data_IF_540448188869
#
_entry.id   IF_540448188869
#
_cell.length_a   1.000
_cell.length_b   1.000
_cell.length_c   1.000
_cell.angle_alpha   90.00
_cell.angle_beta   90.00
_cell.angle_gamma   90.00
#
_symmetry.space_group_name_H-M   'P 1'
#
loop_
_entity.id
_entity.type
_entity.pdbx_description
1 polymer ?
#
# COMPACT_ATOMS: atom_id res chain seq x y z
N UNK A 1 -19.37 -6.04 -21.16
CA UNK A 1 -20.09 -5.00 -20.54
C UNK A 1 -19.62 -4.64 -19.64
N UNK A 2 -19.71 -6.07 -18.01
CA UNK A 2 -19.15 -5.32 -16.66
C UNK A 2 -17.75 -4.82 -16.92
N UNK A 3 -16.69 -5.33 -17.63
CA UNK A 3 -15.63 -5.00 -17.98
C UNK A 3 -15.12 -3.61 -18.14
N UNK A 4 -15.63 -2.92 -19.20
CA UNK A 4 -15.65 -1.77 -19.30
C UNK A 4 -16.08 -0.68 -18.23
N UNK A 5 -17.02 -0.99 -17.47
CA UNK A 5 -17.38 -0.32 -16.82
C UNK A 5 -15.94 0.09 -15.40
N UNK A 6 -15.71 -1.02 -14.84
CA UNK A 6 -14.53 -1.27 -13.69
C UNK A 6 -13.22 -0.37 -14.39
N UNK A 7 -13.45 -0.09 -15.71
CA UNK A 7 -12.06 0.30 -16.23
C UNK A 7 -12.07 2.21 -16.27
N UNK A 8 -13.66 2.34 -16.96
CA UNK A 8 -13.88 3.69 -17.13
C UNK A 8 -14.00 4.89 -16.06
N UNK A 9 -13.88 4.37 -14.61
CA UNK A 9 -13.65 4.75 -13.40
C UNK A 9 -12.26 4.75 -13.00
N UNK A 10 -11.13 4.36 -13.68
CA UNK A 10 -9.62 4.36 -12.88
C UNK A 10 -8.80 5.32 -12.93
N UNK A 11 -8.19 5.82 -12.43
CA UNK A 11 -6.97 6.97 -12.71
C UNK A 11 -5.86 6.23 -12.85
N UNK A 12 -5.25 6.67 -14.07
CA UNK A 12 -4.15 6.10 -14.32
C UNK A 12 -2.85 6.68 -14.19
N UNK A 13 -3.31 7.89 -13.31
CA UNK A 13 -2.05 9.07 -12.48
C UNK A 13 -1.51 8.36 -11.40
N UNK A 14 -0.14 8.98 -10.97
CA UNK A 14 0.34 8.80 -10.30
C UNK A 14 -0.09 9.43 -9.05
N UNK A 15 -0.39 8.88 -7.85
CA UNK A 15 -0.16 9.40 -6.86
C UNK A 15 0.87 10.14 -5.32
N UNK A 16 1.04 11.33 -5.91
CA UNK A 16 2.24 11.93 -5.47
C UNK A 16 2.12 13.00 -4.40
N UNK A 17 2.42 13.12 -2.93
CA UNK A 17 2.16 13.82 -2.21
C UNK A 17 0.72 14.52 -1.89
N UNK A 18 0.23 13.82 -2.07
CA UNK A 18 -1.73 13.68 -2.14
C UNK A 18 -2.02 14.30 -3.22
N UNK A 19 -1.75 14.20 -4.45
CA UNK A 19 -2.33 14.38 -5.36
C UNK A 19 -1.98 13.56 -6.64
N UNK A 20 -2.86 13.61 -7.66
CA UNK A 20 -2.75 12.83 -8.97
C UNK A 20 -2.35 14.07 -10.23
N UNK A 21 -1.10 13.05 -10.28
CA UNK A 21 -0.56 13.57 -11.53
C UNK A 21 -0.39 13.01 -12.79
N UNK A 22 -0.50 13.35 -13.97
CA UNK A 22 -0.36 12.58 -15.32
C UNK A 22 1.21 11.89 -15.12
N UNK A 23 1.52 10.61 -15.62
CA UNK A 23 3.20 9.98 -15.53
C UNK A 23 3.68 10.69 -16.88
N UNK A 24 4.88 11.18 -16.73
CA UNK A 24 5.99 11.94 -17.73
C UNK A 24 6.80 10.80 -18.35
N UNK A 25 6.94 9.53 -17.99
CA UNK A 25 7.70 8.36 -18.57
C UNK A 25 7.34 8.05 -19.89
N UNK A 26 7.62 6.46 -20.29
CA UNK A 26 7.04 5.80 -21.62
C UNK A 26 5.84 5.32 -21.06
N UNK A 27 4.99 5.56 -22.22
CA UNK A 27 3.59 4.93 -22.39
C UNK A 27 3.64 3.03 -22.43
N UNK A 28 2.54 2.42 -21.71
CA UNK A 28 2.61 1.02 -21.81
C UNK A 28 1.29 0.52 -21.97
N UNK A 29 0.94 0.18 -22.65
CA UNK A 29 -0.36 -0.74 -22.72
C UNK A 29 -0.34 -2.14 -21.66
N UNK A 30 -1.65 -2.01 -21.56
CA UNK A 30 -2.19 -3.30 -20.19
C UNK A 30 -2.88 -4.12 -21.29
N UNK A 31 -2.18 -5.20 -21.04
CA UNK A 31 -2.98 -5.91 -22.04
C UNK A 31 -3.98 -7.40 -21.41
N UNK A 32 -4.98 -7.68 -21.34
CA UNK A 32 -5.60 -8.73 -20.55
C UNK A 32 -5.06 -10.34 -20.75
N UNK A 33 -4.47 -10.70 -19.81
CA UNK A 33 -3.35 -11.94 -20.28
C UNK A 33 -4.92 -13.45 -20.79
N UNK A 34 -6.27 -12.90 -20.51
CA UNK A 34 -7.02 -14.11 -20.94
C UNK A 34 -6.98 -13.48 -22.65
N UNK A 35 -7.44 -12.78 -23.22
CA UNK A 35 -7.27 -13.04 -24.42
C UNK A 35 -6.76 -12.02 -24.96
N UNK A 36 -5.26 -11.35 -24.73
CA UNK A 36 -4.83 -10.36 -25.52
C UNK A 36 -5.03 -8.98 -25.49
N UNK A 37 -6.53 -8.65 -25.50
CA UNK A 37 -6.81 -7.21 -25.93
C UNK A 37 -5.99 -6.27 -24.32
N UNK A 38 -5.97 -5.13 -25.49
CA UNK A 38 -5.64 -4.23 -24.68
C UNK A 38 -6.70 -3.80 -23.75
N UNK A 39 -6.35 -3.67 -22.01
CA UNK A 39 -7.43 -2.59 -21.56
C UNK A 39 -7.34 -1.10 -20.72
N UNK A 40 -6.33 -0.78 -20.97
CA UNK A 40 -5.91 0.17 -20.60
C UNK A 40 -4.44 0.78 -21.22
N UNK A 41 -4.38 1.80 -21.85
CA UNK A 41 -3.01 2.49 -21.66
C UNK A 41 -2.68 3.77 -21.31
N UNK A 42 -0.95 3.70 -20.11
CA UNK A 42 -0.86 3.90 -19.47
C UNK A 42 0.19 5.02 -19.77
N UNK A 43 0.65 6.12 -19.06
CA UNK A 43 1.79 6.79 -18.97
C UNK A 43 2.91 6.51 -17.34
N UNK A 44 3.84 5.71 -17.82
CA UNK A 44 4.28 5.04 -16.60
C UNK A 44 5.32 6.48 -15.78
N UNK A 45 6.01 6.24 -14.59
CA UNK A 45 6.80 7.49 -13.83
C UNK A 45 7.70 7.84 -14.59
N UNK A 46 8.61 9.07 -14.84
CA UNK A 46 9.56 9.44 -14.79
C UNK A 46 10.32 9.51 -13.47
N UNK A 47 11.83 9.32 -13.98
CA UNK A 47 12.83 9.11 -12.66
C UNK A 47 12.65 10.23 -11.61
N UNK A 48 12.40 11.23 -12.66
CA UNK A 48 12.40 12.40 -11.82
C UNK A 48 10.68 12.34 -11.02
N UNK A 49 9.69 11.83 -11.33
CA UNK A 49 8.93 11.88 -10.55
C UNK A 49 8.89 10.62 -9.02
N UNK A 50 9.43 9.43 -10.06
CA UNK A 50 9.74 8.52 -8.73
C UNK A 50 10.87 9.67 -7.50
N UNK A 51 12.05 9.96 -7.39
CA UNK A 51 12.38 11.18 -7.10
C UNK A 51 11.57 11.83 -6.43
N UNK A 52 10.68 12.60 -6.53
CA UNK A 52 9.46 13.40 -6.18
C UNK A 52 8.26 12.48 -5.17
N UNK A 53 8.25 11.40 -5.89
CA UNK A 53 7.69 10.69 -4.27
C UNK A 53 8.32 10.49 -2.99
N UNK A 54 9.90 9.50 -3.20
CA UNK A 54 10.65 9.07 -2.30
C UNK A 54 10.45 10.83 -1.34
N UNK A 55 11.05 12.37 -1.92
CA UNK A 55 11.21 13.33 -1.18
C UNK A 55 10.09 13.79 -0.57
N UNK A 56 8.61 13.29 -0.92
CA UNK A 56 7.13 13.67 -0.46
C UNK A 56 7.50 12.74 0.71
N UNK A 57 7.22 11.77 0.62
CA UNK A 57 7.37 10.15 1.56
C UNK A 57 8.68 10.78 2.56
N UNK A 58 9.82 11.23 2.26
CA UNK A 58 10.84 11.37 3.56
C UNK A 58 10.46 12.67 4.29
N UNK A 59 9.79 13.89 3.85
CA UNK A 59 9.12 14.86 4.81
C UNK A 59 7.68 14.59 5.43
N UNK A 60 6.91 13.45 5.09
CA UNK A 60 5.99 12.87 5.78
C UNK A 60 6.80 12.09 6.87
N UNK A 61 7.81 11.77 6.56
CA UNK A 61 8.16 10.22 7.63
C UNK A 61 8.98 11.46 8.72
N UNK A 62 8.75 13.05 8.86
CA UNK A 62 8.98 13.47 10.10
C UNK A 62 8.17 13.55 11.06
N UNK A 63 6.68 13.78 10.58
CA UNK A 63 5.37 13.51 11.33
C UNK A 63 5.11 12.05 11.28
N UNK A 64 5.37 11.39 10.58
CA UNK A 64 4.34 10.04 10.75
C UNK A 64 5.51 9.50 11.87
N UNK A 65 6.78 9.40 11.70
CA UNK A 65 7.27 8.67 12.58
C UNK A 65 6.88 9.09 14.31
N UNK A 66 6.89 9.98 14.86
CA UNK A 66 6.03 10.54 15.97
C UNK A 66 4.48 10.11 15.73
N UNK A 67 3.93 9.70 15.00
CA UNK A 67 2.54 9.13 15.87
C UNK A 67 2.56 8.16 16.55
N UNK A 68 1.64 7.80 17.28
CA UNK A 68 0.91 7.13 18.42
C UNK A 68 0.88 5.38 17.77
N UNK A 69 1.19 4.09 18.37
CA UNK A 69 0.72 2.79 17.97
C UNK A 69 -0.69 2.82 17.88
N UNK A 70 -1.70 3.79 18.79
CA UNK A 70 -3.02 4.00 18.36
C UNK A 70 -3.09 4.60 17.51
N UNK A 71 -2.93 5.70 16.61
CA UNK A 71 -2.95 6.16 15.44
C UNK A 71 -2.74 5.68 14.14
N UNK A 72 -1.20 4.79 14.48
CA UNK A 72 -1.42 4.26 13.41
C UNK A 72 -2.21 2.59 13.16
N UNK A 73 -2.88 1.63 14.25
CA UNK A 73 -3.38 0.82 14.39
C UNK A 73 -5.29 1.83 13.72
N UNK A 74 -5.85 2.67 14.02
CA UNK A 74 -6.78 3.22 13.56
C UNK A 74 -6.46 3.40 11.99
N UNK A 75 -5.37 3.72 11.34
CA UNK A 75 -5.34 4.13 9.99
C UNK A 75 -5.40 2.49 9.44
N UNK A 76 -4.42 1.55 10.08
CA UNK A 76 -4.72 0.27 9.38
C UNK A 76 -6.06 -0.20 9.12
N UNK A 77 -6.78 0.07 10.23
CA UNK A 77 -8.50 -0.24 10.28
C UNK A 77 -9.37 0.27 8.88
N UNK A 78 -8.82 2.03 9.02
CA UNK A 78 -9.73 2.28 8.55
C UNK A 78 -9.54 1.80 6.82
N UNK A 79 -7.33 1.05 6.47
CA UNK A 79 -7.03 0.85 5.10
C UNK A 79 -8.11 -0.25 4.81
N UNK A 80 -8.24 -1.42 5.61
CA UNK A 80 -8.58 -2.40 5.57
C UNK A 80 -10.40 -2.15 5.31
N UNK A 81 -10.94 -1.14 6.19
CA UNK A 81 -12.28 -1.21 5.91
C UNK A 81 -12.36 -0.34 4.22
N UNK A 82 -11.92 0.24 3.81
CA UNK A 82 -11.70 0.75 2.52
C UNK A 82 -11.66 -0.50 1.58
N UNK A 83 -9.93 -1.84 1.66
CA UNK A 83 -10.62 -2.62 0.59
C UNK A 83 -11.58 -3.61 0.92
N UNK A 84 -12.42 -3.54 1.86
CA UNK A 84 -13.24 -4.83 2.09
C UNK A 84 -14.74 -3.87 1.25
N UNK A 85 -14.64 -2.31 1.87
CA UNK A 85 -15.83 -1.98 0.62
C UNK A 85 -15.88 -1.64 -0.45
N UNK A 86 -14.79 -1.94 -0.93
CA UNK A 86 -14.65 -2.47 -2.69
C UNK A 86 -13.75 -3.36 -2.88
N UNK A 87 -14.17 -4.17 -2.30
CA UNK A 87 -13.94 -5.72 -2.84
C UNK A 87 -14.28 -6.34 -4.16
N UNK A 88 -15.67 -6.09 -4.25
CA UNK A 88 -16.21 -6.37 -5.79
C UNK A 88 -15.23 -5.74 -6.90
N UNK A 89 -14.83 -4.49 -6.85
CA UNK A 89 -14.36 -3.56 -8.28
C UNK A 89 -12.96 -3.69 -8.25
N UNK A 90 -12.39 -4.08 -7.34
CA UNK A 90 -10.94 -4.76 -6.43
C UNK A 90 -10.71 -6.02 -7.39
N UNK A 91 -11.43 -6.85 -6.77
CA UNK A 91 -11.44 -8.11 -7.37
C UNK A 91 -11.87 -8.47 -9.41
N UNK A 92 -12.59 -7.41 -9.50
CA UNK A 92 -12.95 -7.22 -11.07
C UNK A 92 -11.73 -6.82 -11.77
N UNK A 93 -11.26 -5.47 -11.10
CA UNK A 93 -9.24 -5.20 -11.50
C UNK A 93 -8.59 -6.37 -11.31
N UNK A 94 -8.31 -6.62 -10.35
CA UNK A 94 -7.43 -7.82 -10.34
C UNK A 94 -7.79 -9.39 -11.17
N UNK A 95 -8.58 -9.46 -11.63
CA UNK A 95 -9.07 -10.71 -13.05
C UNK A 95 -8.41 -9.89 -14.02
N UNK A 96 -8.94 -9.13 -14.35
CA UNK A 96 -8.91 -8.47 -15.21
C UNK A 96 -7.10 -8.63 -16.00
N UNK A 97 -6.56 -7.70 -14.58
CA UNK A 97 -5.41 -7.71 -14.83
C UNK A 97 -4.22 -8.81 -14.80
N UNK A 98 -4.20 -9.33 -13.95
CA UNK A 98 -3.75 -10.95 -14.07
C UNK A 98 -4.07 -12.25 -14.41
N UNK A 99 -5.56 -11.81 -14.62
CA UNK A 99 -6.19 -13.64 -15.71
C UNK A 99 -6.54 -14.25 -14.27
N UNK A 100 -6.17 -14.07 -13.12
CA UNK A 100 -6.76 -14.51 -11.95
C UNK A 100 -8.72 -15.06 -12.43
N UNK A 101 -9.15 -16.03 -11.70
CA UNK A 101 -10.51 -16.15 -11.29
C UNK A 101 -11.09 -15.12 -10.53
N UNK A 102 -12.16 -14.53 -11.00
CA UNK A 102 -13.00 -13.93 -10.04
C UNK A 102 -12.72 -13.94 -8.45
N UNK A 103 -13.50 -15.18 -8.77
CA UNK A 103 -14.30 -16.05 -7.41
C UNK A 103 -12.95 -16.23 -6.31
N UNK A 104 -11.78 -16.31 -6.80
CA UNK A 104 -10.53 -16.64 -6.17
C UNK A 104 -10.42 -15.07 -5.63
N UNK A 105 -10.02 -14.21 -6.15
CA UNK A 105 -9.78 -13.26 -5.65
C UNK A 105 -10.39 -12.25 -4.48
N UNK A 106 -11.88 -12.46 -4.92
CA UNK A 106 -13.05 -12.01 -4.42
C UNK A 106 -13.01 -12.49 -2.85
N UNK A 107 -12.99 -13.86 -2.82
CA UNK A 107 -12.63 -15.13 -1.59
C UNK A 107 -11.91 -15.33 -0.97
N UNK A 108 -10.77 -15.21 -1.42
CA UNK A 108 -9.52 -15.82 -1.08
C UNK A 108 -8.36 -14.48 -0.89
N UNK A 109 -8.04 -13.56 -1.57
CA UNK A 109 -6.88 -12.65 -1.89
C UNK A 109 -7.35 -11.19 -0.92
N UNK A 110 -8.50 -11.20 -1.38
CA UNK A 110 -8.98 -9.92 -1.26
C UNK A 110 -9.09 -9.96 0.47
N UNK A 111 -10.35 -11.17 1.12
CA UNK A 111 -10.17 -11.47 2.72
C UNK A 111 -8.82 -11.44 3.37
N UNK A 112 -8.06 -12.14 2.73
CA UNK A 112 -6.91 -12.09 3.32
C UNK A 112 -5.47 -10.68 3.30
N UNK A 113 -5.79 -9.90 1.93
CA UNK A 113 -5.54 -8.83 2.35
C UNK A 113 -6.27 -7.84 3.46
N UNK A 114 -7.41 -8.01 3.47
CA UNK A 114 -7.96 -7.51 5.00
C UNK A 114 -7.43 -7.98 6.27
N UNK A 115 -7.41 -8.88 6.50
CA UNK A 115 -6.81 -9.62 7.50
C UNK A 115 -5.39 -9.28 7.96
N UNK A 116 -4.75 -9.04 7.14
CA UNK A 116 -3.26 -8.46 7.09
C UNK A 116 -3.27 -7.42 7.58
N UNK A 117 -3.90 -6.38 7.29
CA UNK A 117 -4.21 -4.99 8.05
C UNK A 117 -4.76 -4.93 9.22
N UNK A 118 -5.70 -5.65 9.33
CA UNK A 118 -6.46 -5.78 10.72
C UNK A 118 -5.62 -6.63 11.80
N UNK A 119 -4.74 -7.59 11.08
CA UNK A 119 -3.79 -8.54 12.19
C UNK A 119 -2.61 -7.12 12.58
N UNK A 120 -1.88 -6.49 11.45
CA UNK A 120 -0.77 -5.58 12.01
C UNK A 120 -1.68 -4.29 12.98
N UNK A 121 -2.69 -3.82 12.61
CA UNK A 121 -3.23 -2.97 13.36
C UNK A 121 -3.29 -3.32 14.69
N UNK A 122 -4.17 -4.69 15.19
CA UNK A 122 -3.45 -5.24 16.54
C UNK A 122 -1.70 -5.38 16.97
N UNK A 123 -0.98 -5.96 16.01
CA UNK A 123 0.10 -5.69 16.57
C UNK A 123 1.04 -5.01 16.72
N UNK A 124 0.74 -3.36 16.25
CA UNK A 124 1.15 -2.29 16.02
C UNK A 124 1.23 -1.46 17.83
N UNK A 125 0.47 -2.36 18.31
CA UNK A 125 -0.63 -1.91 19.70
C UNK A 125 0.23 -2.33 21.02
N UNK A 126 1.00 -3.70 20.26
CA UNK A 126 1.44 -4.44 21.38
C UNK A 126 2.91 -4.58 21.59
N UNK A 127 3.17 -4.02 20.58
CA UNK A 127 5.32 -3.99 20.33
C UNK A 127 5.60 -3.46 21.48
N UNK A 128 6.53 -4.10 21.78
CA UNK A 128 7.36 -4.10 23.29
C UNK A 128 8.88 -3.98 22.89
N UNK A 129 9.27 -3.18 23.72
CA UNK A 129 10.55 -2.71 23.98
C UNK A 129 11.03 -4.11 25.12
N UNK A 130 12.28 -4.49 25.31
CA UNK A 130 13.34 -5.08 26.21
C UNK A 130 14.13 -4.28 27.02
N UNK A 131 13.89 -4.49 27.81
CA UNK A 131 15.04 -3.73 29.39
C UNK A 131 15.97 -5.09 29.53
N UNK A 132 17.29 -4.74 29.31
CA UNK A 132 18.18 -6.10 29.47
C UNK A 132 18.38 -5.87 30.70
N UNK A 133 18.49 -4.79 31.47
CA UNK A 133 19.65 -4.65 32.50
C UNK A 133 20.23 -4.14 32.64
N UNK A 134 21.24 -4.37 34.07
CA UNK A 134 22.57 -4.08 34.12
C UNK A 134 23.41 -4.29 33.50
N UNK A 135 24.45 -4.34 32.14
CA UNK A 135 25.44 -5.32 31.73
C UNK A 135 26.51 -4.61 32.16
N UNK A 136 26.82 -3.26 32.30
CA UNK A 136 27.66 -2.15 32.46
C UNK A 136 27.25 -2.02 34.18
N UNK A 137 28.21 -1.85 35.19
CA UNK A 137 27.98 -1.05 36.80
C UNK A 137 27.73 0.63 36.18
N UNK A 138 26.15 0.60 36.67
CA UNK A 138 25.99 1.83 36.67
C UNK A 138 25.49 2.10 35.49
N UNK A 139 24.56 1.65 34.84
CA UNK A 139 24.07 1.76 33.42
C UNK A 139 23.25 0.84 33.01
N UNK A 140 21.68 0.85 32.89
CA UNK A 140 20.81 0.45 32.54
C UNK A 140 20.96 0.20 31.08
N UNK A 141 20.70 -1.36 30.50
CA UNK A 141 20.54 -0.95 28.76
C UNK A 141 19.11 -1.21 28.60
N UNK A 142 18.95 -0.86 27.65
CA UNK A 142 16.94 -1.01 27.28
C UNK A 142 17.23 -1.09 25.39
N UNK A 143 16.45 -2.05 24.96
CA UNK A 143 16.16 -2.16 23.19
C UNK A 143 15.07 -1.45 23.40
N UNK A 144 15.25 -0.22 22.37
CA UNK A 144 14.27 0.52 21.93
C UNK A 144 13.54 0.40 20.18
N UNK A 145 12.71 0.26 19.39
CA UNK A 145 12.95 0.37 18.06
C UNK A 145 12.03 1.57 17.66
N UNK A 146 13.45 2.33 16.75
CA UNK A 146 12.77 3.40 16.00
C UNK A 146 12.22 3.26 14.55
N UNK A 147 11.94 3.84 14.01
CA UNK A 147 11.34 3.35 12.36
C UNK A 147 12.43 3.87 11.67
N UNK A 148 12.18 2.99 10.57
CA UNK A 148 13.57 2.56 9.75
C UNK A 148 13.57 4.38 8.65
N UNK A 149 12.65 4.45 8.43
CA UNK A 149 12.50 5.53 7.42
C UNK A 149 11.93 5.00 5.87
N UNK A 150 11.96 5.64 5.00
CA UNK A 150 10.85 5.13 3.35
C UNK A 150 11.33 3.93 3.14
N UNK A 151 10.30 3.65 2.24
CA UNK A 151 10.32 1.82 1.90
C UNK A 151 9.36 1.80 0.58
N UNK A 152 10.47 0.81 -0.16
CA UNK A 152 9.31 0.50 -1.30
C UNK A 152 9.56 -0.44 -1.15
N UNK A 153 7.94 -0.40 -2.11
CA UNK A 153 7.64 -1.89 -2.24
C UNK A 153 7.21 -2.13 -3.62
N UNK A 154 7.56 -3.25 -4.01
CA UNK A 154 7.76 -3.84 -5.05
C UNK A 154 6.74 -5.03 -5.52
#
# INVERSE_FOLDING_TARGET
MADVQVLSGLSCQQFINGQLIDGEGQQECIVNPANGETLIALTEASSAQVGSAVKAAQQAFGHWSRTTPAQRAALLLRIADAIERQAPQLAQLEALNCGKPLHQALNDDLPAAVDVFRFFAGAVRTQQGQLAGEYVPGHTSMIRRDPIGVVASI
#
